data_IF_942633671158
#
_entry.id   IF_942633671158
#
_cell.length_a   1.000
_cell.length_b   1.000
_cell.length_c   1.000
_cell.angle_alpha   90.00
_cell.angle_beta   90.00
_cell.angle_gamma   90.00
#
_symmetry.space_group_name_H-M   'P 1'
#
loop_
_entity.id
_entity.type
_entity.pdbx_description
1 polymer ?
#
# COMPACT_ATOMS: atom_id res chain seq x y z
N UNK A 1 -7.71 9.93 -28.04
CA UNK A 1 -7.07 10.05 -26.74
C UNK A 1 -8.37 10.18 -25.48
N UNK A 2 -8.75 8.76 -25.22
CA UNK A 2 -9.58 8.97 -24.19
C UNK A 2 -9.35 10.07 -22.42
N UNK A 3 -10.01 10.40 -22.25
CA UNK A 3 -9.45 11.31 -21.03
C UNK A 3 -9.93 10.26 -19.75
N UNK A 4 -8.91 10.44 -18.52
CA UNK A 4 -8.61 9.37 -17.57
C UNK A 4 -10.01 9.79 -16.70
N UNK A 5 -10.71 8.82 -15.96
CA UNK A 5 -11.51 8.58 -15.31
C UNK A 5 -11.52 9.69 -14.13
N UNK A 6 -12.74 10.32 -14.37
CA UNK A 6 -13.21 11.31 -12.43
C UNK A 6 -13.10 10.59 -11.59
N UNK A 7 -13.09 10.82 -10.65
CA UNK A 7 -13.56 10.18 -9.13
C UNK A 7 -14.77 9.75 -9.06
N UNK A 8 -15.38 10.45 -9.27
CA UNK A 8 -16.80 10.33 -9.15
C UNK A 8 -17.15 8.58 -10.34
N UNK A 9 -16.78 8.91 -11.14
CA UNK A 9 -16.63 8.04 -11.98
C UNK A 9 -16.57 6.67 -11.96
N UNK A 10 -15.23 6.76 -10.94
CA UNK A 10 -14.62 5.63 -10.66
C UNK A 10 -15.41 5.17 -9.59
N UNK A 11 -15.76 6.00 -8.45
CA UNK A 11 -16.46 5.40 -7.45
C UNK A 11 -17.97 4.79 -7.32
N UNK A 12 -18.94 5.25 -8.86
CA UNK A 12 -19.89 4.75 -9.45
C UNK A 12 -19.16 3.55 -9.84
N UNK A 13 -18.38 3.27 -10.85
CA UNK A 13 -17.78 1.88 -11.24
C UNK A 13 -17.35 0.86 -10.39
N UNK A 14 -16.58 1.36 -8.93
CA UNK A 14 -16.32 0.44 -7.99
C UNK A 14 -17.70 0.10 -7.55
N UNK A 15 -18.31 0.94 -7.27
CA UNK A 15 -20.15 0.80 -6.36
C UNK A 15 -20.74 -0.64 -7.37
N UNK A 16 -20.73 -0.24 -8.76
CA UNK A 16 -21.40 -1.11 -9.42
C UNK A 16 -20.54 -2.63 -9.49
N UNK A 17 -19.39 -2.76 -9.37
CA UNK A 17 -18.30 -3.76 -9.02
C UNK A 17 -18.14 -4.88 -8.32
N UNK A 18 -19.03 -3.85 -6.64
CA UNK A 18 -19.42 -4.69 -5.67
C UNK A 18 -20.53 -5.22 -5.04
N UNK A 19 -21.21 -4.63 -6.47
CA UNK A 19 -23.27 -5.17 -6.36
C UNK A 19 -23.34 -6.48 -6.78
N UNK A 20 -23.56 -7.69 -6.10
CA UNK A 20 -24.03 -9.06 -6.76
C UNK A 20 -25.49 -8.76 -7.75
N UNK A 21 -26.14 -7.85 -7.44
CA UNK A 21 -27.37 -7.70 -8.23
C UNK A 21 -27.29 -6.30 -9.12
N UNK A 22 -28.81 -6.31 -10.28
CA UNK A 22 -29.06 -5.22 -11.02
C UNK A 22 -28.97 -4.21 -10.06
N UNK A 23 -28.30 -3.07 -10.51
CA UNK A 23 -28.43 -1.80 -10.15
C UNK A 23 -29.52 -0.72 -10.96
N UNK A 24 -30.60 -0.58 -10.54
CA UNK A 24 -31.13 0.69 -11.21
C UNK A 24 -30.51 1.80 -11.90
N UNK A 25 -30.59 1.79 -13.03
CA UNK A 25 -30.23 2.94 -13.51
C UNK A 25 -30.88 4.78 -13.54
N UNK A 26 -32.24 4.69 -12.36
CA UNK A 26 -33.05 5.53 -11.80
C UNK A 26 -32.64 5.93 -10.62
N UNK A 27 -31.90 5.85 -9.81
CA UNK A 27 -30.88 5.63 -8.43
C UNK A 27 -29.36 6.44 -8.76
N UNK A 28 -29.40 6.66 -9.96
CA UNK A 28 -27.78 7.14 -10.59
C UNK A 28 -27.59 8.21 -11.38
N UNK A 29 -26.54 9.18 -11.28
CA UNK A 29 -26.42 10.06 -11.61
C UNK A 29 -25.95 10.08 -13.32
N UNK A 30 -27.30 10.14 -13.98
CA UNK A 30 -27.48 9.83 -15.60
C UNK A 30 -26.30 10.84 -16.02
N UNK A 31 -25.66 11.40 -16.03
CA UNK A 31 -24.30 12.42 -16.51
C UNK A 31 -23.04 11.04 -16.65
N UNK A 32 -23.29 10.44 -15.41
CA UNK A 32 -21.92 9.56 -14.81
C UNK A 32 -22.35 8.12 -16.04
N UNK A 33 -23.48 7.84 -16.12
CA UNK A 33 -23.96 6.82 -16.82
C UNK A 33 -23.53 7.14 -18.05
N UNK A 34 -23.96 7.83 -18.76
CA UNK A 34 -23.81 8.89 -20.21
C UNK A 34 -22.18 8.77 -20.17
N UNK A 35 -21.53 9.31 -19.23
CA UNK A 35 -19.92 9.11 -19.30
C UNK A 35 -19.35 7.74 -19.76
N UNK A 36 -19.66 6.70 -18.90
CA UNK A 36 -19.12 5.57 -18.61
C UNK A 36 -19.94 4.73 -19.63
N UNK A 37 -21.21 5.18 -20.18
CA UNK A 37 -21.68 4.00 -21.64
C UNK A 37 -20.77 4.73 -22.62
N UNK A 38 -20.30 5.44 -23.26
CA UNK A 38 -19.50 6.25 -24.20
C UNK A 38 -18.41 5.55 -24.11
N UNK A 39 -17.71 5.08 -22.93
CA UNK A 39 -16.70 4.62 -23.25
C UNK A 39 -16.35 2.64 -22.98
N UNK A 40 -17.50 1.94 -23.51
CA UNK A 40 -18.00 0.86 -23.16
C UNK A 40 -17.80 0.50 -21.75
N UNK A 41 -17.64 1.25 -20.61
CA UNK A 41 -17.36 0.47 -19.32
C UNK A 41 -18.56 0.01 -18.69
N UNK A 42 -19.63 0.37 -18.91
CA UNK A 42 -21.05 0.13 -18.90
C UNK A 42 -22.12 -0.18 -19.63
N UNK A 43 -23.13 -1.09 -19.69
CA UNK A 43 -24.15 -1.79 -20.34
C UNK A 43 -25.21 -1.13 -19.66
N UNK A 44 -26.49 -1.42 -20.21
CA UNK A 44 -27.89 -0.99 -19.69
C UNK A 44 -28.57 -1.71 -20.49
N UNK A 45 -29.71 -2.50 -19.68
CA UNK A 45 -30.58 -3.53 -19.74
C UNK A 45 -31.90 -3.37 -18.99
N UNK A 46 -32.86 -2.73 -19.60
CA UNK A 46 -34.04 -2.97 -19.15
C UNK A 46 -34.06 -1.86 -17.75
N UNK A 47 -33.46 -0.91 -17.80
CA UNK A 47 -33.34 0.40 -16.74
C UNK A 47 -32.26 0.10 -15.71
N UNK A 48 -31.28 -1.46 -15.90
CA UNK A 48 -30.42 -1.79 -14.99
C UNK A 48 -28.78 -1.39 -15.53
N UNK A 49 -28.20 -0.97 -14.96
CA UNK A 49 -26.40 -0.89 -15.01
C UNK A 49 -26.19 -1.88 -14.75
N UNK A 50 -25.07 -2.71 -16.11
CA UNK A 50 -23.99 -3.83 -15.62
C UNK A 50 -22.64 -2.94 -16.22
N UNK A 51 -21.85 -3.74 -15.48
CA UNK A 51 -20.39 -3.37 -15.68
C UNK A 51 -19.96 -4.72 -16.72
N UNK A 52 -18.97 -3.82 -17.77
CA UNK A 52 -18.59 -4.71 -19.02
C UNK A 52 -17.04 -5.07 -18.40
N UNK A 53 -16.73 -5.96 -19.10
CA UNK A 53 -15.17 -6.46 -19.31
C UNK A 53 -14.76 -5.34 -19.23
N UNK A 54 -14.35 -4.47 -20.10
CA UNK A 54 -13.96 -3.71 -20.06
C UNK A 54 -14.00 -2.16 -19.08
N UNK A 55 -15.16 -2.19 -18.83
CA UNK A 55 -15.14 -1.38 -17.35
C UNK A 55 -14.21 -2.00 -15.81
N UNK A 56 -14.19 -3.38 -15.99
CA UNK A 56 -13.79 -3.82 -14.99
C UNK A 56 -12.18 -3.85 -15.21
N UNK A 57 -11.50 -3.97 -16.59
CA UNK A 57 -10.12 -3.46 -17.11
C UNK A 57 -9.69 -1.92 -16.38
N UNK A 58 -11.02 -1.07 -17.12
CA UNK A 58 -10.53 0.32 -16.86
C UNK A 58 -10.73 0.91 -15.51
N UNK A 59 -10.98 -0.17 -14.58
CA UNK A 59 -11.20 0.09 -13.14
C UNK A 59 -10.23 -0.71 -12.44
N UNK A 60 -9.15 -1.57 -12.68
CA UNK A 60 -8.08 -2.21 -12.47
C UNK A 60 -6.65 -1.46 -12.95
N UNK A 61 -6.91 -0.42 -14.60
CA UNK A 61 -5.97 0.34 -14.54
C UNK A 61 -6.15 1.62 -13.67
N UNK A 62 -7.16 2.03 -13.55
CA UNK A 62 -7.05 3.39 -12.76
C UNK A 62 -6.52 3.06 -11.35
N UNK A 63 -6.64 1.70 -10.78
CA UNK A 63 -6.82 1.53 -8.96
C UNK A 63 -5.26 0.86 -8.99
N UNK A 64 -4.47 0.34 -9.82
CA UNK A 64 -3.31 -0.40 -10.26
C UNK A 64 -2.09 0.68 -9.63
N UNK A 65 -2.42 2.20 -10.25
CA UNK A 65 -1.61 3.08 -9.62
C UNK A 65 -1.42 3.43 -8.19
N UNK A 66 -2.50 3.28 -7.80
CA UNK A 66 -2.93 3.97 -6.57
C UNK A 66 -2.35 3.16 -5.60
N UNK A 67 -2.88 1.86 -5.36
CA UNK A 67 -2.61 0.45 -4.86
C UNK A 67 -0.72 0.54 -4.40
N UNK A 68 -0.41 0.60 -5.96
CA UNK A 68 0.93 0.82 -5.70
C UNK A 68 1.75 1.50 -4.85
N UNK A 69 1.37 2.63 -4.72
CA UNK A 69 2.12 3.78 -4.25
C UNK A 69 1.28 4.16 -2.60
N UNK A 70 0.02 2.82 -2.27
CA UNK A 70 0.29 3.16 -0.82
C UNK A 70 0.67 1.70 -0.28
N UNK A 71 0.89 0.87 -0.96
CA UNK A 71 1.77 -0.21 -0.27
C UNK A 71 3.26 0.28 -0.13
N UNK A 72 4.05 1.02 -1.17
CA UNK A 72 5.27 1.46 -0.89
C UNK A 72 5.13 2.51 0.23
N UNK A 73 4.33 3.43 0.06
CA UNK A 73 3.98 4.80 1.12
C UNK A 73 4.12 3.50 2.87
N UNK A 74 3.38 2.59 2.75
CA UNK A 74 3.36 1.94 4.06
C UNK A 74 4.18 0.82 4.50
N UNK A 75 5.19 0.15 3.80
CA UNK A 75 6.28 -0.28 3.52
C UNK A 75 7.45 0.30 4.06
N UNK A 76 7.61 1.78 3.68
CA UNK A 76 8.91 2.96 3.60
C UNK A 76 8.40 3.19 5.21
N UNK A 77 7.30 3.27 5.83
CA UNK A 77 6.81 3.92 7.26
C UNK A 77 7.18 2.74 7.87
N UNK A 78 6.99 1.62 7.92
CA UNK A 78 7.03 0.55 8.27
C UNK A 78 8.48 0.29 8.82
N UNK A 79 9.61 0.15 7.39
CA UNK A 79 10.71 0.55 7.99
C UNK A 79 11.68 1.45 8.49
N UNK A 80 11.24 2.34 8.85
CA UNK A 80 11.74 3.93 9.36
C UNK A 80 11.19 3.62 10.48
N UNK A 81 10.10 3.04 11.16
CA UNK A 81 9.66 2.82 12.31
C UNK A 81 10.24 1.11 13.10
N UNK A 82 10.93 0.48 12.22
CA UNK A 82 11.85 -0.45 12.61
C UNK A 82 13.20 0.22 12.61
N UNK A 83 13.96 0.61 12.10
CA UNK A 83 15.28 0.93 12.25
C UNK A 83 15.32 1.81 13.30
N UNK A 84 14.22 2.95 13.51
CA UNK A 84 14.43 3.65 14.85
C UNK A 84 13.56 2.60 16.29
N UNK A 85 13.46 1.79 16.10
CA UNK A 85 12.77 0.86 17.36
C UNK A 85 14.47 0.25 17.39
N UNK A 86 15.32 -0.32 16.64
CA UNK A 86 16.55 -0.56 16.42
C UNK A 86 17.31 -0.05 17.17
N UNK A 87 17.57 1.65 16.76
CA UNK A 87 18.25 2.80 17.34
C UNK A 87 18.15 3.03 18.98
N UNK A 88 16.82 2.82 18.86
CA UNK A 88 16.14 2.86 20.83
C UNK A 88 16.58 1.61 21.32
N UNK A 89 16.55 0.60 20.85
CA UNK A 89 17.31 -0.87 21.93
C UNK A 89 18.68 -0.62 22.06
N UNK A 90 19.56 -0.35 20.79
CA UNK A 90 20.99 0.06 21.00
C UNK A 90 21.09 1.27 21.81
N UNK A 91 20.54 1.76 21.92
CA UNK A 91 20.76 3.01 23.18
C UNK A 91 20.71 2.77 24.48
N UNK A 92 19.66 1.79 25.04
CA UNK A 92 19.33 1.16 26.02
C UNK A 92 20.41 -0.07 26.29
N UNK A 93 20.87 -0.59 25.43
CA UNK A 93 21.90 -2.07 25.67
C UNK A 93 23.28 -1.04 25.86
N UNK A 94 24.07 -0.16 25.08
CA UNK A 94 24.83 0.66 25.67
C UNK A 94 24.38 1.40 26.91
N UNK A 95 23.25 1.97 27.78
CA UNK A 95 23.53 2.16 28.73
C UNK A 95 23.45 0.61 29.79
N UNK A 96 23.44 -0.26 29.47
CA UNK A 96 23.15 -1.31 30.43
C UNK A 96 24.16 -1.93 30.36
N UNK A 97 24.79 -2.31 29.37
CA UNK A 97 26.09 -3.02 29.32
C UNK A 97 27.52 -2.53 29.50
N UNK A 98 28.49 -2.94 30.55
CA UNK A 98 29.65 -2.41 30.85
C UNK A 98 30.62 -2.49 29.65
N UNK A 99 31.30 -1.36 29.76
CA UNK A 99 32.40 -1.61 28.48
C UNK A 99 33.14 -2.73 28.73
N UNK A 100 33.72 -3.58 27.62
CA UNK A 100 34.87 -4.56 27.54
C UNK A 100 33.86 -6.03 28.56
N UNK A 101 32.24 -5.96 28.50
CA UNK A 101 31.77 -7.25 29.20
C UNK A 101 31.16 -7.95 27.65
N UNK A 102 31.62 -9.34 28.09
CA UNK A 102 31.06 -10.29 27.03
C UNK A 102 29.47 -10.57 27.29
N UNK A 103 28.81 -10.58 26.13
CA UNK A 103 27.56 -10.85 25.81
C UNK A 103 27.20 -11.80 25.27
N UNK A 104 26.25 -12.75 25.56
CA UNK A 104 25.78 -14.19 24.98
C UNK A 104 24.55 -13.56 24.29
N UNK A 105 24.67 -13.72 22.66
CA UNK A 105 23.81 -14.02 21.63
C UNK A 105 23.50 -15.47 21.22
N UNK A 106 22.34 -15.77 22.08
CA UNK A 106 21.69 -17.15 21.54
C UNK A 106 22.82 -18.16 22.17
N UNK A 107 23.63 -18.94 21.39
CA UNK A 107 24.69 -19.92 21.70
C UNK A 107 26.05 -19.31 21.38
N UNK A 108 26.39 -17.72 21.34
CA UNK A 108 27.61 -17.33 20.54
C UNK A 108 27.54 -16.33 21.79
N UNK A 109 29.12 -16.15 22.22
CA UNK A 109 29.67 -15.21 22.93
C UNK A 109 30.17 -14.17 22.01
N UNK A 110 30.29 -12.73 22.61
CA UNK A 110 30.75 -11.60 21.69
C UNK A 110 31.55 -10.30 22.43
N UNK A 111 31.79 -9.91 22.27
CA UNK A 111 32.04 -8.54 22.92
C UNK A 111 31.22 -7.34 22.59
N UNK A 112 30.36 -7.17 23.93
CA UNK A 112 29.58 -5.65 23.90
C UNK A 112 29.47 -5.41 22.77
N UNK A 113 30.74 -4.45 22.16
CA UNK A 113 31.24 -3.55 21.65
C UNK A 113 30.89 -3.91 20.48
N UNK A 114 31.33 -5.22 20.14
CA UNK A 114 31.48 -5.42 19.01
C UNK A 114 29.67 -5.91 18.50
N UNK A 115 28.86 -6.04 19.14
CA UNK A 115 27.73 -6.55 19.44
C UNK A 115 26.85 -5.27 19.41
N UNK A 116 26.89 -4.39 19.76
CA UNK A 116 26.54 -2.70 19.44
C UNK A 116 26.93 -2.55 17.85
N UNK A 117 28.13 -2.58 17.83
CA UNK A 117 28.65 -1.87 16.34
C UNK A 117 27.43 -2.86 15.39
N UNK A 118 27.43 -4.17 15.22
CA UNK A 118 26.73 -5.18 14.37
C UNK A 118 25.40 -4.36 14.52
N UNK A 119 24.50 -4.30 15.75
CA UNK A 119 23.16 -3.93 15.47
C UNK A 119 23.19 -2.16 14.79
N UNK A 120 24.20 -1.52 14.90
CA UNK A 120 24.33 -0.15 14.11
C UNK A 120 24.58 -0.32 12.86
N UNK A 121 25.52 -1.27 12.00
CA UNK A 121 25.63 -1.72 10.97
C UNK A 121 24.03 -2.23 10.30
N UNK A 122 23.93 -2.93 10.78
CA UNK A 122 22.62 -3.49 10.59
C UNK A 122 21.41 -2.26 10.48
N UNK A 123 21.42 -0.98 11.37
CA UNK A 123 19.98 -0.44 11.24
C UNK A 123 20.49 0.38 9.81
N UNK A 124 21.80 0.64 9.92
CA UNK A 124 22.09 1.57 8.39
C UNK A 124 22.01 0.53 7.13
N UNK A 125 22.04 -0.38 7.11
CA UNK A 125 21.65 -1.28 6.03
C UNK A 125 20.13 -1.24 6.25
N UNK A 126 19.30 -1.38 6.97
CA UNK A 126 18.33 -0.87 6.83
C UNK A 126 17.49 0.37 6.33
N UNK A 127 18.06 1.34 6.77
CA UNK A 127 17.70 2.54 6.16
C UNK A 127 18.49 2.88 5.06
N UNK A 128 19.91 1.90 4.13
CA UNK A 128 20.39 1.92 2.46
C UNK A 128 19.49 1.01 1.52
N UNK A 129 19.14 0.09 2.27
CA UNK A 129 17.85 -0.65 1.18
C UNK A 129 16.93 0.27 0.81
N UNK A 130 16.64 1.13 0.89
CA UNK A 130 15.93 3.10 0.60
C UNK A 130 15.97 2.96 -0.89
N UNK A 131 17.60 3.14 -1.51
CA UNK A 131 18.27 3.92 -2.54
C UNK A 131 17.92 3.08 -4.21
#
# INVERSE_FOLDING_TARGET
>A
MSQPLNEKQVDLLRYLTRQSGPVSSADLDGRIIRALKSRDCITEHNGHVVVTDAGRETLQGAVAPKVRKRRVAAQQTATHARAKAVQRAIQILELALPRDSEVAVGNIFAAADDVVDGFRRYARALEKKKA
#
